data_IF_725272349778
#
_entry.id   IF_725272349778
#
_cell.length_a   1.000
_cell.length_b   1.000
_cell.length_c   1.000
_cell.angle_alpha   90.00
_cell.angle_beta   90.00
_cell.angle_gamma   90.00
#
_symmetry.space_group_name_H-M   'P 1'
#
loop_
_entity.id
_entity.type
_entity.pdbx_description
1 polymer ?
#
# COMPACT_ATOMS: atom_id res chain seq x y z
N UNK A 1 36.11 -31.60 29.39
CA UNK A 1 34.87 -32.13 28.56
C UNK A 1 33.81 -31.13 28.66
N UNK A 2 33.41 -31.36 29.42
CA UNK A 2 31.99 -30.48 29.70
C UNK A 2 31.79 -28.93 29.59
N UNK A 3 33.16 -27.93 30.33
CA UNK A 3 33.29 -27.03 29.82
C UNK A 3 33.14 -26.18 28.71
N UNK A 4 34.18 -26.88 27.94
CA UNK A 4 34.28 -26.63 26.36
C UNK A 4 33.38 -27.08 25.56
N UNK A 5 31.88 -27.93 25.92
CA UNK A 5 30.80 -28.41 25.22
C UNK A 5 30.06 -27.16 25.59
N UNK A 6 29.30 -26.49 27.26
CA UNK A 6 28.51 -25.22 26.94
C UNK A 6 29.48 -23.86 26.19
N UNK A 7 30.39 -23.61 26.06
CA UNK A 7 31.02 -22.57 25.29
C UNK A 7 30.48 -22.65 23.97
N UNK A 8 30.96 -24.10 23.09
CA UNK A 8 30.22 -24.55 22.08
C UNK A 8 29.10 -24.07 21.66
N UNK A 9 27.96 -24.48 22.59
CA UNK A 9 26.24 -24.38 22.81
C UNK A 9 25.96 -22.68 23.18
N UNK A 10 26.84 -22.25 23.97
CA UNK A 10 26.41 -21.08 23.81
C UNK A 10 26.74 -20.19 22.46
N UNK A 11 27.14 -20.32 21.93
CA UNK A 11 27.94 -19.86 20.70
C UNK A 11 27.21 -19.95 19.88
N UNK A 12 26.76 -20.98 19.39
CA UNK A 12 25.53 -21.47 18.47
C UNK A 12 24.45 -20.89 18.64
N UNK A 13 23.83 -20.72 19.92
CA UNK A 13 22.80 -20.04 19.98
C UNK A 13 22.99 -18.89 20.33
N UNK A 14 24.04 -18.05 20.50
CA UNK A 14 24.07 -16.35 20.02
C UNK A 14 23.83 -16.27 18.62
N UNK A 15 24.92 -16.50 17.89
CA UNK A 15 24.77 -16.78 16.67
C UNK A 15 23.53 -17.12 15.84
N UNK A 16 22.62 -18.00 16.37
CA UNK A 16 21.01 -18.54 16.12
C UNK A 16 20.35 -17.39 15.98
N UNK A 17 20.54 -16.14 17.29
CA UNK A 17 19.65 -15.59 17.85
C UNK A 17 20.17 -14.06 17.40
N UNK A 18 20.88 -14.02 16.52
CA UNK A 18 21.72 -12.50 15.91
C UNK A 18 21.18 -12.65 14.36
N UNK A 19 21.11 -14.25 13.88
CA UNK A 19 20.59 -14.53 12.44
C UNK A 19 19.06 -14.47 12.20
N UNK A 20 18.44 -14.79 13.67
CA UNK A 20 17.01 -14.71 13.36
C UNK A 20 16.53 -13.33 13.53
N UNK A 21 17.15 -12.68 12.88
CA UNK A 21 16.42 -11.13 13.10
C UNK A 21 14.83 -11.15 12.02
N UNK A 22 13.80 -11.41 12.84
CA UNK A 22 12.21 -11.01 12.08
C UNK A 22 12.50 -9.24 11.34
N UNK A 23 13.18 -9.76 10.04
CA UNK A 23 13.03 -8.08 9.76
C UNK A 23 11.70 -7.77 9.11
N UNK A 24 10.73 -7.79 9.74
CA UNK A 24 9.24 -7.25 9.79
C UNK A 24 9.71 -5.82 9.11
N UNK A 25 9.08 -5.39 7.84
CA UNK A 25 9.30 -3.86 7.22
C UNK A 25 7.67 -3.78 8.44
N UNK A 26 8.45 -2.76 9.31
CA UNK A 26 7.27 -2.23 10.40
C UNK A 26 6.31 -1.93 9.30
N UNK A 27 5.88 -0.77 8.22
CA UNK A 27 5.03 -0.94 7.58
C UNK A 27 5.04 -1.35 6.03
N UNK A 28 4.03 -2.78 6.50
CA UNK A 28 3.19 -3.69 5.44
C UNK A 28 2.13 -3.44 5.41
N UNK A 29 1.62 -1.87 6.05
CA UNK A 29 -0.14 -1.82 5.94
C UNK A 29 0.33 -0.68 4.34
N UNK A 30 -0.45 -0.89 3.44
CA UNK A 30 -0.54 0.35 2.82
C UNK A 30 -0.88 1.73 3.58
N UNK A 31 -0.43 2.57 3.59
CA UNK A 31 -0.84 3.84 4.25
C UNK A 31 -2.04 4.19 4.39
N UNK A 32 -3.09 3.58 5.26
CA UNK A 32 -4.64 3.41 5.57
C UNK A 32 -4.24 4.90 5.98
N UNK A 33 -3.46 5.69 6.87
CA UNK A 33 -3.43 6.86 6.80
C UNK A 33 -2.90 7.79 6.17
N UNK A 34 -4.28 8.97 4.81
CA UNK A 34 -3.69 9.48 4.00
C UNK A 34 -2.32 10.56 4.68
N UNK A 35 -0.78 10.51 4.30
CA UNK A 35 -0.08 11.59 4.51
C UNK A 35 -0.39 12.66 5.13
N UNK A 36 -0.02 13.27 6.14
CA UNK A 36 -0.24 15.02 6.55
C UNK A 36 0.53 15.32 5.28
N UNK A 37 1.23 15.44 4.47
CA UNK A 37 1.73 16.02 3.03
C UNK A 37 1.70 15.46 1.99
N UNK A 38 0.09 14.90 1.99
CA UNK A 38 -0.68 14.68 0.36
C UNK A 38 -0.96 15.87 -0.70
N UNK A 39 -0.81 16.96 0.03
CA UNK A 39 -0.55 18.28 -0.61
C UNK A 39 0.63 18.55 -1.35
N UNK A 40 1.56 17.53 -0.93
CA UNK A 40 3.15 18.02 -1.60
C UNK A 40 3.19 17.40 -3.24
N UNK A 41 2.25 16.60 -3.21
CA UNK A 41 2.63 16.23 -4.57
C UNK A 41 1.14 16.66 -5.65
N UNK A 42 0.12 17.34 -4.61
CA UNK A 42 -0.88 18.34 -5.67
C UNK A 42 -0.38 19.40 -5.35
N UNK A 43 -0.38 20.18 -7.26
CA UNK A 43 0.13 21.78 -7.12
C UNK A 43 -0.90 22.45 -6.48
N UNK A 44 -0.68 23.37 -5.50
CA UNK A 44 -1.32 23.79 -4.76
C UNK A 44 -1.76 25.29 -5.48
N UNK A 45 -1.65 25.77 -6.32
CA UNK A 45 -1.46 26.67 -7.00
C UNK A 45 -1.81 26.77 -8.33
N UNK A 46 -2.50 25.57 -9.21
CA UNK A 46 -2.46 25.87 -10.31
C UNK A 46 -4.12 26.08 -10.57
N UNK A 47 -4.90 27.03 -11.12
CA UNK A 47 -6.10 27.37 -11.19
C UNK A 47 -7.05 26.01 -11.42
N UNK A 48 -7.50 25.13 -10.95
CA UNK A 48 -8.22 24.48 -11.33
C UNK A 48 -9.37 25.10 -12.84
N UNK A 49 -9.25 24.32 -14.17
CA UNK A 49 -9.43 25.30 -15.10
C UNK A 49 -11.07 25.20 -14.86
N UNK A 50 -11.83 26.21 -16.13
CA UNK A 50 -13.01 26.11 -15.55
C UNK A 50 -13.66 25.02 -15.21
N UNK A 51 -14.65 24.68 -14.72
CA UNK A 51 -15.46 23.41 -14.47
C UNK A 51 -16.20 23.16 -16.01
N UNK A 52 -16.09 22.32 -16.42
CA UNK A 52 -16.55 21.32 -17.77
C UNK A 52 -17.94 19.97 -17.40
N UNK A 53 -18.58 20.19 -17.77
CA UNK A 53 -19.81 18.79 -17.99
C UNK A 53 -18.87 17.81 -18.29
N UNK A 54 -18.92 16.55 -18.10
CA UNK A 54 -18.36 15.55 -18.72
C UNK A 54 -19.32 14.92 -19.16
N UNK A 55 -20.80 15.02 -18.87
CA UNK A 55 -21.79 14.30 -19.44
C UNK A 55 -23.27 15.60 -19.87
N UNK A 56 -22.93 15.81 -21.06
CA UNK A 56 -23.57 16.62 -22.34
C UNK A 56 -25.50 16.26 -21.90
N UNK A 57 -24.90 14.97 -21.91
CA UNK A 57 -26.73 14.34 -22.16
C UNK A 57 -26.54 13.22 -20.88
N UNK A 58 -27.52 13.56 -20.23
CA UNK A 58 -27.29 12.87 -18.91
C UNK A 58 -28.50 10.69 -18.95
N UNK A 59 -29.00 11.02 -20.05
CA UNK A 59 -29.33 9.64 -20.54
C UNK A 59 -28.70 8.83 -21.18
N UNK A 60 -27.86 9.27 -22.53
CA UNK A 60 -26.78 8.84 -22.78
C UNK A 60 -25.64 8.05 -21.86
N UNK A 61 -25.31 8.71 -20.92
CA UNK A 61 -24.33 8.84 -20.01
C UNK A 61 -24.57 7.27 -19.39
N UNK A 62 -26.17 7.72 -18.97
CA UNK A 62 -27.13 6.65 -18.03
C UNK A 62 -27.12 4.91 -18.82
N UNK A 63 -27.16 5.53 -20.06
CA UNK A 63 -27.59 3.55 -20.76
C UNK A 63 -25.76 3.41 -21.02
N UNK A 64 -25.22 4.60 -21.22
CA UNK A 64 -23.97 3.65 -21.63
C UNK A 64 -23.44 2.93 -19.62
N UNK A 65 -23.51 3.21 -18.59
CA UNK A 65 -23.36 2.57 -17.45
C UNK A 65 -24.04 1.69 -17.79
N UNK A 66 -25.74 1.21 -17.79
CA UNK A 66 -26.17 0.08 -17.68
C UNK A 66 -25.60 -0.44 -18.86
N UNK A 67 -25.28 -0.45 -20.07
CA UNK A 67 -24.25 -1.07 -20.41
C UNK A 67 -23.35 -2.30 -20.23
N UNK A 68 -22.21 -1.75 -19.40
CA UNK A 68 -21.24 -1.82 -18.81
C UNK A 68 -21.65 -2.97 -17.47
N UNK A 69 -22.89 -2.63 -16.67
CA UNK A 69 -23.47 -3.26 -15.82
C UNK A 69 -24.04 -4.68 -16.28
N UNK A 70 -24.41 -4.83 -17.56
CA UNK A 70 -24.60 -5.82 -18.06
C UNK A 70 -23.92 -6.82 -18.52
N UNK A 71 -22.46 -5.84 -18.95
CA UNK A 71 -21.48 -7.05 -19.53
C UNK A 71 -20.84 -7.98 -18.84
N UNK A 72 -20.65 -7.52 -17.33
CA UNK A 72 -20.23 -8.45 -16.10
C UNK A 72 -21.39 -10.05 -15.63
N UNK A 73 -22.41 -9.88 -16.36
CA UNK A 73 -23.23 -10.85 -16.50
C UNK A 73 -23.20 -12.31 -17.82
N UNK A 74 -22.50 -11.76 -18.49
CA UNK A 74 -22.10 -13.02 -19.50
C UNK A 74 -20.49 -14.18 -19.43
#
# INVERSE_FOLDING_TARGET
MRSRQWIEIALVFAVAVLASGCGTPREKTAPCKRPANLSSYASTGDECGPMISVNADRAAALAAIQDLVSVEEE
#
